data_IF_613869825661
#
_entry.id   IF_613869825661
#
_cell.length_a   1.000
_cell.length_b   1.000
_cell.length_c   1.000
_cell.angle_alpha   90.00
_cell.angle_beta   90.00
_cell.angle_gamma   90.00
#
_symmetry.space_group_name_H-M   'P 1'
#
loop_
_entity.id
_entity.type
_entity.pdbx_description
1 polymer ?
#
# COMPACT_ATOMS: atom_id res chain seq x y z
N UNK A 1 -9.99 -20.60 -1.10
CA UNK A 1 -9.36 -20.53 -2.12
C UNK A 1 -9.47 -18.81 -2.77
N UNK A 2 -8.27 -18.48 -2.81
CA UNK A 2 -8.43 -16.38 -3.17
C UNK A 2 -9.22 -16.56 -4.13
N UNK A 3 -9.42 -15.53 -4.37
CA UNK A 3 -10.52 -14.48 -5.51
C UNK A 3 -9.75 -13.55 -5.83
N UNK A 4 -8.58 -13.27 -6.77
CA UNK A 4 -8.04 -11.84 -7.14
C UNK A 4 -9.04 -11.16 -8.41
N UNK A 5 -9.35 -10.45 -8.66
CA UNK A 5 -9.49 -9.86 -9.38
C UNK A 5 -8.57 -9.13 -10.21
N UNK A 6 -7.03 -9.20 -9.81
CA UNK A 6 -6.20 -8.36 -9.80
C UNK A 6 -5.37 -8.66 -9.25
N UNK A 7 -3.69 -8.97 -9.69
CA UNK A 7 -2.79 -9.53 -8.85
C UNK A 7 -0.92 -9.76 -9.76
N UNK A 8 -0.28 -8.89 -8.69
CA UNK A 8 0.84 -8.70 -8.85
C UNK A 8 1.70 -8.67 -7.52
N UNK A 9 3.40 -8.60 -7.63
CA UNK A 9 3.81 -8.65 -6.80
C UNK A 9 5.55 -7.61 -7.07
N UNK A 10 6.04 -7.52 -5.85
CA UNK A 10 7.08 -6.76 -6.09
C UNK A 10 8.17 -7.07 -4.63
N UNK A 11 9.22 -7.05 -5.07
CA UNK A 11 10.39 -7.44 -4.05
C UNK A 11 10.89 -6.12 -3.28
N UNK A 12 11.07 -6.97 -2.44
CA UNK A 12 11.80 -5.92 -0.93
C UNK A 12 13.02 -5.49 -1.21
N UNK A 13 13.37 -4.38 -0.98
CA UNK A 13 14.91 -4.08 -0.21
C UNK A 13 14.87 -3.18 0.42
N UNK A 14 16.09 -3.13 1.40
CA UNK A 14 16.29 -2.65 2.02
C UNK A 14 16.21 -1.20 2.30
N UNK A 15 15.39 -0.83 3.19
CA UNK A 15 15.16 1.38 2.73
C UNK A 15 16.66 2.02 3.05
N UNK A 16 17.85 1.72 3.59
CA UNK A 16 18.58 1.79 4.10
C UNK A 16 19.71 0.58 4.05
N UNK A 17 21.34 1.21 4.24
CA UNK A 17 22.35 0.08 4.44
C UNK A 17 22.06 -0.17 6.09
N UNK A 18 21.18 0.63 6.86
CA UNK A 18 21.87 0.13 8.38
C UNK A 18 20.03 0.51 9.31
N UNK A 19 18.89 -0.25 8.28
CA UNK A 19 17.44 0.01 8.49
C UNK A 19 16.99 -1.42 8.65
N UNK A 20 16.28 -1.96 9.71
CA UNK A 20 15.80 -3.20 9.51
C UNK A 20 14.11 -2.97 8.44
N UNK A 21 13.83 -1.29 8.12
CA UNK A 21 13.04 -1.72 7.68
C UNK A 21 13.19 -2.06 6.14
N UNK A 22 12.21 -2.35 5.12
CA UNK A 22 12.32 -2.63 3.83
C UNK A 22 11.28 -1.70 3.12
N UNK A 23 11.63 -1.36 1.81
CA UNK A 23 10.86 -0.56 0.74
C UNK A 23 10.60 -1.62 -0.36
N UNK A 24 9.65 -1.18 -1.10
CA UNK A 24 9.26 -2.12 -2.36
C UNK A 24 8.43 -0.86 -3.04
N UNK A 25 7.72 -1.19 -4.19
CA UNK A 25 7.31 -0.07 -5.05
C UNK A 25 6.08 -1.29 -5.49
N UNK A 26 5.13 0.29 -5.23
CA UNK A 26 3.93 -0.15 -5.29
C UNK A 26 3.44 -0.06 -7.01
N UNK A 27 2.61 -1.02 -7.32
CA UNK A 27 2.41 -1.81 -8.28
C UNK A 27 1.24 -0.08 -9.37
N UNK A 28 1.46 0.20 -10.14
CA UNK A 28 1.12 1.50 -11.40
C UNK A 28 -0.41 1.25 -11.45
N UNK A 29 -0.75 -0.17 -11.69
CA UNK A 29 -1.81 -0.33 -11.01
C UNK A 29 -2.85 0.11 -10.11
N UNK A 30 -2.23 -0.17 -9.10
CA UNK A 30 -2.98 0.07 -7.93
C UNK A 30 -2.62 1.83 -7.50
N UNK A 31 -1.59 2.31 -7.98
CA UNK A 31 -1.78 3.78 -8.45
C UNK A 31 -2.55 4.80 -8.76
N UNK A 32 -3.02 3.91 -10.31
CA UNK A 32 -3.65 4.48 -10.80
C UNK A 32 -5.24 3.97 -10.10
N UNK A 33 -5.41 3.10 -9.67
CA UNK A 33 -6.30 2.51 -9.30
C UNK A 33 -7.07 3.49 -8.33
N UNK A 34 -6.17 3.90 -7.18
CA UNK A 34 -6.93 4.47 -6.02
C UNK A 34 -6.03 6.09 -6.29
N UNK A 35 -5.67 6.72 -7.54
CA UNK A 35 -5.65 8.07 -7.76
C UNK A 35 -4.26 8.28 -6.36
N UNK A 36 -3.42 7.49 -6.19
CA UNK A 36 -2.39 7.54 -5.08
C UNK A 36 -1.43 9.09 -5.65
N UNK A 37 -0.95 10.13 -4.52
CA UNK A 37 -0.15 10.60 -5.08
C UNK A 37 0.79 11.01 -3.65
N UNK A 38 1.87 11.97 -3.79
CA UNK A 38 3.13 11.55 -3.41
C UNK A 38 2.10 12.49 -1.53
N UNK A 39 2.82 11.77 -0.53
CA UNK A 39 1.60 12.60 0.49
C UNK A 39 1.20 12.09 0.87
N UNK A 40 0.63 10.95 0.55
CA UNK A 40 -0.77 10.00 0.61
C UNK A 40 0.17 8.71 1.77
N UNK A 41 -1.37 8.53 2.02
CA UNK A 41 -0.71 7.57 3.88
C UNK A 41 -1.18 6.39 3.27
N UNK A 42 -0.59 5.11 3.74
CA UNK A 42 -1.23 3.89 4.09
C UNK A 42 -1.20 3.17 5.48
N UNK A 43 -2.47 2.64 5.80
CA UNK A 43 -2.61 1.73 7.11
C UNK A 43 -1.91 0.80 6.30
N UNK A 44 -1.21 0.06 7.74
CA UNK A 44 -0.94 -1.42 7.54
C UNK A 44 -1.90 -2.13 8.68
N UNK A 45 -1.82 -3.16 8.61
CA UNK A 45 -3.08 -3.99 9.55
C UNK A 45 -2.46 -5.30 9.16
N UNK A 46 -2.62 -6.12 10.26
CA UNK A 46 -2.27 -7.45 10.22
C UNK A 46 -3.54 -8.00 10.84
N UNK A 47 -4.32 -9.35 9.40
CA UNK A 47 -5.58 -9.68 9.93
C UNK A 47 -5.46 -11.22 9.30
N UNK A 48 -5.64 -12.11 10.49
CA UNK A 48 -5.46 -13.39 9.93
C UNK A 48 -4.46 -14.12 9.27
N UNK A 49 -3.21 -13.52 9.40
CA UNK A 49 -1.93 -13.74 9.20
C UNK A 49 -1.73 -12.94 8.22
N UNK A 50 -2.19 -12.07 7.38
CA UNK A 50 -2.17 -11.43 6.33
C UNK A 50 -1.62 -9.82 6.28
N UNK A 51 -1.18 -9.30 5.80
CA UNK A 51 -0.88 -7.79 5.46
C UNK A 51 -2.53 -7.52 4.77
N UNK A 52 -2.72 -5.98 5.47
CA UNK A 52 -4.17 -5.60 5.00
C UNK A 52 -2.92 -4.15 4.88
N UNK A 53 -3.35 -3.76 3.71
CA UNK A 53 -2.43 -1.83 3.04
C UNK A 53 -4.19 -1.29 3.04
N UNK A 54 -4.40 -0.49 3.45
CA UNK A 54 -5.54 0.56 2.98
C UNK A 54 -4.88 2.26 2.82
N UNK A 55 -5.35 2.46 1.68
CA UNK A 55 -5.14 3.72 1.48
C UNK A 55 -6.15 4.75 2.50
N UNK A 56 -5.13 5.62 2.72
CA UNK A 56 -6.17 6.86 3.51
C UNK A 56 -5.69 8.71 3.22
N UNK A 57 -7.00 8.74 2.31
CA UNK A 57 -6.78 9.86 2.02
C UNK A 57 -7.38 10.91 2.85
N UNK A 58 -6.79 11.86 2.95
CA UNK A 58 -7.07 13.14 3.61
C UNK A 58 -8.40 13.53 3.11
N UNK A 59 -8.84 13.45 1.88
CA UNK A 59 -10.14 14.87 1.90
C UNK A 59 -11.36 14.25 2.33
N UNK A 60 -11.38 13.26 2.68
CA UNK A 60 -12.31 12.76 2.85
C UNK A 60 -13.36 13.40 3.79
N UNK A 61 -13.74 13.94 3.24
CA UNK A 61 -13.77 14.66 4.49
C UNK A 61 -14.69 15.74 4.31
N UNK A 62 -15.38 15.78 3.93
CA UNK A 62 -15.90 15.62 3.87
C UNK A 62 -16.90 16.69 3.78
N UNK A 63 -16.90 16.61 3.71
CA UNK A 63 -17.64 17.50 3.82
C UNK A 63 -18.51 17.50 4.60
N UNK A 64 -18.62 17.47 4.46
CA UNK A 64 -19.38 17.94 4.91
C UNK A 64 -19.50 18.12 5.05
#
# INVERSE_FOLDING_TARGET
MAKYSWHDESVLHPATSKSNSLRTTVPAYIVNQFDLKKGDKLNWAIENGSVVIQVAKPENKIIK
#
